data_IF_806696873837
#
_entry.id   IF_806696873837
#
_cell.length_a   1.000
_cell.length_b   1.000
_cell.length_c   1.000
_cell.angle_alpha   90.00
_cell.angle_beta   90.00
_cell.angle_gamma   90.00
#
_symmetry.space_group_name_H-M   'P 1'
#
loop_
_entity.id
_entity.type
_entity.pdbx_description
1 polymer ?
#
# COMPACT_ATOMS: atom_id res chain seq x y z
N UNK A 1 -17.70 -17.05 -5.63
CA UNK A 1 -17.00 -16.01 -6.32
C UNK A 1 -16.95 -16.40 -7.75
N UNK A 2 -16.52 -16.30 -8.83
CA UNK A 2 -16.91 -17.07 -9.97
C UNK A 2 -15.57 -15.92 -10.96
N UNK A 3 -14.95 -17.06 -12.28
CA UNK A 3 -14.66 -15.91 -13.66
C UNK A 3 -15.77 -16.12 -14.46
N UNK A 4 -16.13 -14.87 -15.25
CA UNK A 4 -17.30 -14.65 -16.21
C UNK A 4 -16.80 -14.16 -17.29
N UNK A 5 -15.93 -14.61 -18.26
CA UNK A 5 -15.25 -14.11 -19.50
C UNK A 5 -13.74 -13.23 -18.17
N UNK A 6 -13.99 -11.76 -18.99
CA UNK A 6 -12.79 -10.49 -18.65
C UNK A 6 -13.45 -9.80 -17.17
N UNK A 7 -14.13 -10.38 -16.54
CA UNK A 7 -15.01 -10.11 -14.81
C UNK A 7 -14.94 -10.87 -14.34
N UNK A 8 -15.14 -10.54 -12.95
CA UNK A 8 -15.20 -11.55 -11.72
C UNK A 8 -16.75 -11.19 -11.53
N UNK A 9 -17.49 -12.42 -11.06
CA UNK A 9 -18.90 -12.15 -11.30
C UNK A 9 -18.76 -12.46 -9.56
N UNK A 10 -19.90 -11.82 -8.45
CA UNK A 10 -19.89 -11.92 -7.44
C UNK A 10 -21.10 -12.25 -7.07
N UNK A 11 -21.75 -13.45 -6.38
CA UNK A 11 -22.88 -14.15 -6.24
C UNK A 11 -22.92 -13.81 -4.97
N UNK A 12 -23.82 -13.08 -4.15
CA UNK A 12 -23.97 -12.94 -2.68
C UNK A 12 -25.98 -13.40 -2.44
N UNK A 13 -26.33 -14.13 -1.62
CA UNK A 13 -27.55 -14.24 -1.51
C UNK A 13 -28.56 -13.71 -0.91
N UNK A 14 -29.88 -13.40 -2.06
CA UNK A 14 -30.66 -12.70 -1.72
C UNK A 14 -30.21 -10.88 -2.20
N UNK A 15 -29.27 -11.04 -2.94
CA UNK A 15 -28.84 -10.27 -3.83
C UNK A 15 -28.26 -10.68 -5.72
N UNK A 16 -28.71 -9.61 -6.48
CA UNK A 16 -28.51 -10.04 -8.08
C UNK A 16 -27.01 -10.09 -8.57
N UNK A 17 -26.54 -10.92 -8.63
CA UNK A 17 -25.48 -11.18 -9.21
C UNK A 17 -24.74 -9.83 -9.96
N UNK A 18 -23.27 -9.69 -9.31
CA UNK A 18 -22.45 -8.04 -9.85
C UNK A 18 -21.35 -8.65 -10.48
N UNK A 19 -20.94 -8.13 -11.80
CA UNK A 19 -19.66 -8.08 -12.30
C UNK A 19 -18.39 -6.53 -12.30
N UNK A 20 -17.58 -7.20 -11.87
CA UNK A 20 -16.54 -6.30 -11.94
C UNK A 20 -15.32 -6.63 -13.03
N UNK A 21 -15.38 -5.72 -14.11
CA UNK A 21 -14.48 -5.96 -14.98
C UNK A 21 -12.79 -6.39 -14.39
N UNK A 22 -12.25 -6.94 -15.09
CA UNK A 22 -10.63 -7.26 -14.27
C UNK A 22 -9.67 -6.46 -14.26
N UNK A 23 -9.84 -5.72 -15.87
CA UNK A 23 -9.45 -4.54 -15.90
C UNK A 23 -9.33 -3.60 -15.32
N UNK A 24 -10.62 -3.11 -14.34
CA UNK A 24 -10.94 -1.88 -14.02
C UNK A 24 -10.47 -2.27 -12.19
N UNK A 25 -10.03 -3.36 -12.10
CA UNK A 25 -9.73 -4.30 -10.37
C UNK A 25 -7.97 -3.86 -10.30
N UNK A 26 -7.81 -3.23 -9.08
CA UNK A 26 -6.42 -3.37 -8.70
C UNK A 26 -6.32 -4.24 -7.82
N UNK A 27 -7.04 -4.34 -7.09
CA UNK A 27 -7.05 -5.85 -6.10
C UNK A 27 -8.49 -6.09 -5.85
N UNK A 28 -7.98 -7.64 -5.20
CA UNK A 28 -9.42 -8.09 -4.56
C UNK A 28 -9.17 -8.58 -3.17
N UNK A 29 -10.08 -7.88 -2.21
CA UNK A 29 -10.13 -8.54 -1.12
C UNK A 29 -11.27 -9.03 -0.26
N UNK A 30 -10.99 -10.32 -0.15
CA UNK A 30 -11.67 -11.17 0.04
C UNK A 30 -11.91 -11.10 1.54
N UNK A 31 -13.27 -11.29 1.88
CA UNK A 31 -13.68 -11.08 3.35
C UNK A 31 -14.18 -12.63 3.61
N UNK A 32 -14.39 -12.68 5.04
CA UNK A 32 -14.53 -14.10 5.61
C UNK A 32 -15.42 -14.79 4.97
N UNK A 33 -15.69 -15.89 5.41
CA UNK A 33 -16.78 -17.11 4.08
C UNK A 33 -17.23 -16.80 2.85
N UNK A 34 -16.04 -15.97 2.17
CA UNK A 34 -15.92 -15.73 0.15
C UNK A 34 -15.53 -17.34 -0.39
N UNK A 35 -16.47 -17.69 -0.47
CA UNK A 35 -16.18 -19.07 -1.79
C UNK A 35 -15.61 -18.45 -2.55
N UNK A 36 -14.68 -19.04 -3.21
CA UNK A 36 -13.19 -19.02 -4.42
C UNK A 36 -13.61 -20.48 -5.00
N UNK A 37 -13.79 -19.74 -6.42
CA UNK A 37 -14.15 -21.04 -7.41
C UNK A 37 -12.63 -20.56 -7.93
N UNK A 38 -11.73 -21.77 -8.49
CA UNK A 38 -10.43 -21.40 -8.67
C UNK A 38 -9.92 -21.02 -10.11
N UNK A 39 -11.02 -21.35 -10.96
CA UNK A 39 -10.70 -20.03 -12.49
C UNK A 39 -10.70 -18.78 -12.12
N UNK A 40 -11.60 -18.20 -11.24
CA UNK A 40 -11.46 -16.84 -10.62
C UNK A 40 -10.08 -16.27 -9.88
N UNK A 41 -9.38 -17.14 -8.93
CA UNK A 41 -8.48 -17.02 -8.66
C UNK A 41 -7.11 -16.85 -9.70
N UNK A 42 -7.23 -18.01 -10.34
CA UNK A 42 -6.43 -17.92 -12.25
C UNK A 42 -6.76 -16.56 -12.91
N UNK A 43 -7.91 -16.47 -12.86
CA UNK A 43 -8.38 -14.86 -13.50
C UNK A 43 -7.51 -13.71 -12.96
N UNK A 44 -7.77 -14.22 -11.33
CA UNK A 44 -7.09 -12.56 -11.10
C UNK A 44 -5.57 -12.63 -11.34
N UNK A 45 -4.34 -14.03 -10.91
CA UNK A 45 -3.60 -13.69 -11.14
C UNK A 45 -2.91 -13.85 -12.54
N UNK A 46 -3.75 -14.02 -13.35
CA UNK A 46 -3.66 -14.31 -14.97
C UNK A 46 -3.08 -12.87 -15.41
N UNK A 47 -3.60 -11.63 -15.09
CA UNK A 47 -3.55 -10.25 -15.30
C UNK A 47 -3.53 -9.49 -14.00
N UNK A 48 -2.46 -10.12 -12.86
CA UNK A 48 -1.68 -9.62 -12.10
C UNK A 48 -2.76 -8.61 -10.84
N UNK A 49 -4.05 -9.31 -10.57
CA UNK A 49 -4.76 -8.52 -9.70
C UNK A 49 -3.93 -9.45 -8.18
N UNK A 50 -4.11 -8.55 -7.59
CA UNK A 50 -3.54 -9.19 -6.36
C UNK A 50 -5.23 -9.74 -5.39
N UNK A 51 -5.07 -10.62 -4.51
CA UNK A 51 -5.86 -10.98 -3.71
C UNK A 51 -5.70 -10.99 -2.15
N UNK A 52 -6.07 -10.27 -1.61
CA UNK A 52 -5.94 -10.05 0.34
C UNK A 52 -7.10 -10.59 0.46
N UNK A 53 -6.39 -11.79 1.78
CA UNK A 53 -7.60 -12.39 2.27
C UNK A 53 -7.85 -11.70 3.70
N UNK A 54 -8.71 -11.63 4.53
CA UNK A 54 -9.02 -10.93 5.89
C UNK A 54 -9.34 -11.87 6.64
N UNK A 55 -9.42 -11.96 8.33
CA UNK A 55 -10.19 -12.64 8.74
C UNK A 55 -11.60 -12.06 9.99
N UNK A 56 -12.13 -12.44 10.56
CA UNK A 56 -13.46 -11.65 10.97
C UNK A 56 -13.39 -10.24 11.58
N UNK A 57 -12.25 -10.04 12.39
CA UNK A 57 -11.58 -8.82 12.96
C UNK A 57 -11.01 -7.54 11.80
N UNK A 58 -11.84 -8.05 10.70
CA UNK A 58 -10.49 -7.49 9.48
C UNK A 58 -9.12 -7.33 8.76
N UNK A 59 -8.31 -8.15 9.86
CA UNK A 59 -6.83 -8.28 9.85
C UNK A 59 -6.90 -9.01 8.54
N UNK A 60 -4.97 -8.88 8.16
CA UNK A 60 -4.31 -9.15 6.79
C UNK A 60 -4.43 -10.61 7.53
N UNK A 61 -4.90 -11.70 7.03
CA UNK A 61 -4.49 -13.21 7.21
C UNK A 61 -3.68 -13.32 6.08
N UNK A 62 -3.27 -13.41 4.73
CA UNK A 62 -1.69 -12.72 3.73
C UNK A 62 -3.04 -12.41 2.83
N UNK A 63 -1.63 -12.81 1.42
CA UNK A 63 -2.03 -11.95 -0.28
C UNK A 63 -1.51 -13.26 -0.81
N UNK A 64 -2.52 -13.55 -1.91
CA UNK A 64 -1.60 -13.91 -2.60
C UNK A 64 -2.19 -13.34 -3.87
N UNK A 65 -0.48 -13.02 -4.71
CA UNK A 65 0.17 -12.34 -5.26
C UNK A 65 0.32 -13.39 -6.89
N UNK A 66 0.21 -12.47 -8.30
CA UNK A 66 1.28 -13.22 -9.28
C UNK A 66 2.35 -13.30 -9.42
N UNK A 67 2.92 -14.69 -9.14
CA UNK A 67 4.53 -14.60 -8.68
C UNK A 67 5.40 -14.81 -10.16
N UNK A 68 5.01 -14.18 -11.18
CA UNK A 68 5.71 -13.77 -12.80
C UNK A 68 6.64 -12.79 -11.79
N UNK A 69 7.75 -13.20 -11.50
CA UNK A 69 9.24 -13.00 -10.91
C UNK A 69 10.38 -12.76 -11.90
N UNK A 70 9.83 -11.42 -12.76
CA UNK A 70 11.54 -11.10 -13.12
C UNK A 70 11.77 -10.05 -12.33
N UNK A 71 12.55 -10.46 -11.81
CA UNK A 71 13.84 -9.33 -10.91
C UNK A 71 14.57 -8.00 -12.06
N UNK A 72 14.25 -8.36 -13.32
CA UNK A 72 14.26 -7.48 -13.87
C UNK A 72 12.84 -6.30 -14.82
N UNK A 73 11.86 -6.71 -14.44
CA UNK A 73 11.16 -6.16 -14.84
C UNK A 73 10.19 -4.63 -13.72
N UNK A 74 11.17 -4.71 -12.53
CA UNK A 74 10.64 -3.41 -12.01
C UNK A 74 11.79 -2.44 -12.03
N UNK A 75 13.19 -2.63 -12.88
CA UNK A 75 13.83 -1.36 -13.05
C UNK A 75 13.47 -1.09 -14.46
N UNK A 76 13.38 -2.47 -15.07
CA UNK A 76 13.03 -2.03 -16.67
C UNK A 76 11.90 -0.99 -17.02
N UNK A 77 10.10 -1.54 -16.12
CA UNK A 77 9.14 -0.80 -15.80
C UNK A 77 10.02 0.63 -15.25
N UNK A 78 10.44 0.64 -14.65
CA UNK A 78 10.63 2.38 -13.74
C UNK A 78 11.96 2.80 -14.83
N UNK A 79 12.23 2.57 -15.54
CA UNK A 79 12.99 3.22 -16.53
C UNK A 79 12.27 3.85 -17.89
N UNK A 80 11.40 2.59 -18.23
CA UNK A 80 10.33 3.74 -18.87
C UNK A 80 9.33 4.45 -18.80
N UNK A 81 9.06 4.33 -17.06
CA UNK A 81 8.01 5.29 -16.80
C UNK A 81 9.06 6.77 -17.07
N UNK A 82 10.46 6.70 -16.79
CA UNK A 82 11.22 8.06 -16.42
C UNK A 82 11.18 8.31 -18.13
N UNK A 83 11.32 7.25 -18.85
CA UNK A 83 11.79 8.26 -20.60
C UNK A 83 10.27 8.11 -21.29
N UNK A 84 9.41 7.82 -20.70
CA UNK A 84 8.16 8.40 -21.68
C UNK A 84 7.52 9.47 -21.00
N UNK A 85 7.06 10.57 -22.30
CA UNK A 85 6.49 11.70 -22.06
C UNK A 85 5.71 12.00 -21.14
N UNK A 86 4.22 11.09 -20.68
CA UNK A 86 3.25 11.44 -20.06
C UNK A 86 3.75 10.45 -18.68
N UNK A 87 5.09 10.20 -18.59
CA UNK A 87 5.30 9.43 -17.34
C UNK A 87 5.45 10.04 -15.74
N UNK A 88 5.84 11.52 -16.15
CA UNK A 88 5.79 12.47 -14.77
C UNK A 88 4.37 12.31 -14.29
N UNK A 89 3.09 12.57 -14.99
CA UNK A 89 1.72 12.51 -14.79
C UNK A 89 1.52 11.19 -14.36
N UNK A 90 1.74 10.11 -14.82
CA UNK A 90 1.27 8.57 -14.20
C UNK A 90 1.85 8.96 -12.67
N UNK A 91 2.97 8.98 -12.33
CA UNK A 91 3.35 9.24 -11.55
C UNK A 91 2.95 10.21 -10.22
N UNK A 92 2.26 11.43 -10.82
CA UNK A 92 1.56 12.28 -9.86
C UNK A 92 0.75 11.66 -9.66
N UNK A 93 -0.36 10.92 -10.57
CA UNK A 93 -1.50 9.99 -10.34
C UNK A 93 -1.58 9.03 -9.28
N UNK A 94 -0.81 8.30 -9.52
CA UNK A 94 -0.17 6.94 -8.64
C UNK A 94 -0.27 7.52 -7.56
N UNK A 95 0.49 8.70 -7.15
CA UNK A 95 1.41 9.10 -5.92
C UNK A 95 -0.05 9.44 -5.05
N UNK A 96 -0.85 10.57 -5.61
CA UNK A 96 -2.23 11.41 -5.06
C UNK A 96 -3.06 10.21 -5.02
N UNK A 97 -3.18 9.49 -5.78
CA UNK A 97 -4.17 7.95 -5.18
C UNK A 97 -3.58 6.95 -4.39
N UNK A 98 -2.53 7.20 -4.15
CA UNK A 98 -2.35 6.32 -2.75
C UNK A 98 -1.93 6.79 -1.65
N UNK A 99 -1.79 8.27 -1.63
CA UNK A 99 -2.05 8.83 -0.52
C UNK A 99 -3.03 9.00 0.42
N UNK A 100 -3.61 9.14 -1.04
CA UNK A 100 -5.45 9.35 -0.95
C UNK A 100 -6.21 8.26 0.20
N UNK A 101 -5.25 6.89 0.02
CA UNK A 101 -6.11 5.98 0.21
C UNK A 101 -5.22 5.72 1.39
N UNK A 102 -4.35 6.06 2.21
CA UNK A 102 -3.99 5.86 3.06
C UNK A 102 -4.03 6.46 3.91
N UNK A 103 -4.67 8.34 3.83
CA UNK A 103 -5.34 8.83 4.65
C UNK A 103 -6.32 8.22 4.46
N UNK A 104 -7.62 7.84 3.97
CA UNK A 104 -8.99 7.23 3.63
C UNK A 104 -8.88 5.95 5.01
N UNK A 105 -7.71 5.11 5.00
CA UNK A 105 -7.91 3.87 5.54
C UNK A 105 -7.32 4.84 7.39
N UNK A 106 -6.53 5.36 7.14
CA UNK A 106 -6.56 6.43 8.21
C UNK A 106 -7.25 7.09 9.61
N UNK A 107 -7.96 7.64 8.20
CA UNK A 107 -9.14 8.65 9.33
C UNK A 107 -10.31 7.64 9.53
N UNK A 108 -10.71 6.55 9.38
CA UNK A 108 -11.63 5.21 9.15
C UNK A 108 -11.08 4.70 10.74
N UNK A 109 -10.04 4.43 10.75
CA UNK A 109 -9.19 3.83 11.64
C UNK A 109 -9.54 4.31 13.27
N UNK A 110 -9.72 6.13 12.95
CA UNK A 110 -9.45 6.74 14.22
C UNK A 110 -10.68 7.52 14.70
N UNK A 111 -11.86 7.05 13.85
CA UNK A 111 -13.09 7.19 14.42
C UNK A 111 -13.44 8.83 14.29
N UNK A 112 -12.51 9.45 13.81
CA UNK A 112 -12.97 10.96 13.79
C UNK A 112 -13.58 11.51 12.87
N UNK A 113 -14.75 12.20 13.12
CA UNK A 113 -15.87 12.45 11.87
C UNK A 113 -14.82 13.70 11.28
N UNK A 114 -13.38 13.60 10.66
CA UNK A 114 -12.76 14.46 9.68
C UNK A 114 -13.96 14.99 8.69
N UNK A 115 -14.60 15.74 8.34
CA UNK A 115 -15.58 16.64 7.34
C UNK A 115 -14.08 17.13 6.08
N UNK A 116 -12.98 17.06 6.68
CA UNK A 116 -11.98 17.92 5.83
C UNK A 116 -10.98 16.60 5.32
N UNK A 117 -10.78 16.19 4.38
CA UNK A 117 -10.03 15.08 3.72
C UNK A 117 -8.77 15.72 3.35
N UNK A 118 -8.39 16.86 3.05
CA UNK A 118 -7.23 17.23 1.95
C UNK A 118 -5.94 17.02 3.58
N UNK A 119 -4.98 16.74 2.54
CA UNK A 119 -3.66 16.01 3.21
C UNK A 119 -2.85 16.75 4.63
N UNK A 120 -3.19 18.24 4.68
CA UNK A 120 -2.25 18.87 5.65
C UNK A 120 -3.39 18.67 6.93
N UNK A 121 -4.77 18.63 7.09
CA UNK A 121 -5.98 18.67 7.78
C UNK A 121 -5.68 17.35 8.53
N UNK A 122 -5.51 16.08 7.57
CA UNK A 122 -5.24 14.88 8.22
C UNK A 122 -3.86 14.47 8.80
N UNK A 123 -3.06 14.87 8.37
CA UNK A 123 -1.40 14.95 9.29
C UNK A 123 -1.42 15.72 10.22
N UNK A 124 -2.44 16.88 10.38
CA UNK A 124 -2.76 17.54 11.44
C UNK A 124 -3.36 17.02 12.69
N UNK A 125 -4.43 16.18 12.17
CA UNK A 125 -5.39 15.19 12.98
C UNK A 125 -4.49 14.48 13.70
N UNK A 126 -3.78 13.57 13.09
CA UNK A 126 -2.49 12.34 13.03
C UNK A 126 -1.62 13.23 14.20
N UNK A 127 -0.96 14.18 14.08
CA UNK A 127 0.01 14.97 14.89
C UNK A 127 -1.33 15.24 16.16
N UNK A 128 -2.14 15.60 16.53
CA UNK A 128 -2.95 15.59 17.72
C UNK A 128 -3.26 14.21 18.19
N UNK A 129 -3.74 13.19 17.57
CA UNK A 129 -3.94 11.87 17.97
C UNK A 129 -2.76 11.42 18.96
N UNK A 130 -1.72 11.50 18.22
CA UNK A 130 0.02 11.16 18.52
C UNK A 130 0.29 11.89 19.74
N UNK A 131 0.10 12.82 19.60
CA UNK A 131 0.37 13.56 21.15
C UNK A 131 -0.72 13.85 22.06
N UNK A 132 -1.78 13.21 21.89
CA UNK A 132 -2.95 12.52 22.99
C UNK A 132 -2.95 11.37 23.37
N UNK A 133 -1.79 10.59 22.66
CA UNK A 133 -1.97 9.12 23.30
C UNK A 133 -0.37 9.19 24.13
N UNK A 134 -0.04 10.57 23.88
CA UNK A 134 1.18 10.84 25.14
C UNK A 134 2.55 10.32 23.71
N UNK A 135 2.45 10.13 22.51
CA UNK A 135 3.29 10.35 21.71
C UNK A 135 4.30 11.67 21.58
N UNK A 136 5.68 11.34 20.92
CA UNK A 136 6.24 12.76 21.29
C UNK A 136 6.84 12.77 20.08
N UNK A 137 7.24 13.87 19.66
CA UNK A 137 7.65 14.78 18.18
C UNK A 137 9.38 14.18 18.24
N UNK A 138 9.80 13.38 19.12
CA UNK A 138 11.23 13.30 18.77
C UNK A 138 10.84 10.68 18.31
N UNK A 139 10.06 10.79 18.81
CA UNK A 139 9.35 9.18 18.64
C UNK A 139 8.90 9.21 17.16
N UNK A 140 8.30 10.28 16.78
CA UNK A 140 8.08 10.22 15.79
C UNK A 140 8.64 10.43 14.24
N UNK A 141 9.65 11.33 14.71
CA UNK A 141 10.88 12.00 14.05
C UNK A 141 11.84 10.26 13.59
N UNK A 142 12.04 9.60 14.76
CA UNK A 142 13.04 8.22 14.85
C UNK A 142 11.96 7.47 13.95
N UNK A 143 10.13 7.01 13.84
CA UNK A 143 9.51 6.56 13.59
C UNK A 143 9.68 6.41 11.91
N UNK A 144 9.57 7.61 11.34
CA UNK A 144 10.21 8.33 10.33
C UNK A 144 11.51 7.75 9.36
N UNK A 145 12.47 7.87 10.43
CA UNK A 145 14.09 7.97 10.57
C UNK A 145 14.07 5.80 9.89
N UNK A 146 13.49 5.76 10.62
CA UNK A 146 13.24 4.35 10.69
C UNK A 146 12.50 3.42 9.36
N UNK A 147 11.49 4.00 9.11
CA UNK A 147 10.89 3.48 7.97
C UNK A 147 11.48 4.14 6.73
N UNK A 148 12.03 5.03 6.59
CA UNK A 148 13.16 5.50 5.17
C UNK A 148 13.82 4.77 5.42
N UNK A 149 14.89 4.25 6.74
CA UNK A 149 15.67 3.01 6.28
C UNK A 149 15.27 2.00 5.83
N UNK A 150 14.19 1.05 5.75
CA UNK A 150 13.16 -0.06 5.90
C UNK A 150 12.77 0.35 3.74
N UNK A 151 12.37 1.17 3.63
CA UNK A 151 12.89 1.85 2.16
C UNK A 151 13.72 2.33 1.58
N UNK A 152 14.97 2.17 1.85
CA UNK A 152 16.64 2.43 1.13
C UNK A 152 16.70 1.22 1.05
N UNK A 153 16.50 -0.05 2.41
CA UNK A 153 16.75 -1.29 1.97
C UNK A 153 16.20 -2.07 1.27
N UNK A 154 14.39 -1.81 0.87
CA UNK A 154 14.15 -2.24 -0.07
C UNK A 154 14.32 -2.06 -1.50
N UNK A 155 14.59 -0.57 -1.52
CA UNK A 155 15.26 -0.40 -3.10
C UNK A 155 16.49 -0.74 -3.15
N UNK A 156 17.22 -0.49 -2.70
CA UNK A 156 18.37 -1.83 -2.52
C UNK A 156 18.80 -2.60 -2.96
N UNK A 157 17.74 -3.88 -2.44
CA UNK A 157 16.68 -5.06 -2.82
C UNK A 157 16.76 -5.03 -4.02
N UNK A 158 16.34 -4.14 -4.81
CA UNK A 158 15.63 -4.29 -6.12
C UNK A 158 15.91 -3.35 -7.13
N UNK A 159 17.34 -2.91 -6.94
CA UNK A 159 17.27 -2.38 -8.32
C UNK A 159 16.42 -1.13 -8.95
N UNK A 160 16.66 -0.55 -8.30
CA UNK A 160 15.58 0.81 -8.68
C UNK A 160 16.56 1.28 -9.40
N UNK A 161 16.04 2.32 -10.84
CA UNK A 161 17.23 3.42 -11.29
C UNK A 161 17.17 4.40 -10.34
N UNK A 162 18.67 4.94 -10.89
CA UNK A 162 19.15 5.64 -9.92
C UNK A 162 18.31 7.41 -10.62
N UNK A 163 17.93 7.51 -11.31
CA UNK A 163 16.68 8.52 -12.02
C UNK A 163 15.60 8.40 -11.22
N UNK A 164 15.07 7.68 -10.90
CA UNK A 164 14.13 7.10 -9.69
C UNK A 164 14.64 7.41 -8.59
N UNK A 165 15.41 7.08 -7.83
CA UNK A 165 15.92 6.72 -6.35
C UNK A 165 16.17 7.92 -5.75
N UNK A 166 16.37 9.33 -6.01
CA UNK A 166 16.94 10.33 -5.84
C UNK A 166 15.60 11.19 -4.61
N UNK A 167 16.76 12.49 -3.86
CA UNK A 167 16.04 13.33 -3.62
C UNK A 167 15.82 14.86 -4.97
N UNK A 168 17.10 14.63 -5.39
CA UNK A 168 16.95 15.59 -6.96
C UNK A 168 16.32 15.00 -8.15
N UNK A 169 15.72 13.70 -8.43
CA UNK A 169 15.29 12.95 -9.22
C UNK A 169 13.87 13.55 -9.55
N UNK A 170 13.51 13.71 -11.13
CA UNK A 170 12.28 14.18 -11.29
C UNK A 170 11.09 13.68 -10.46
N UNK A 171 11.36 12.01 -10.12
CA UNK A 171 10.71 10.97 -9.41
C UNK A 171 11.55 11.16 -7.72
N UNK A 172 10.93 12.17 -6.84
CA UNK A 172 11.29 11.47 -5.31
C UNK A 172 11.10 10.50 -5.04
N UNK A 173 11.35 8.94 -5.21
CA UNK A 173 10.37 8.01 -5.12
C UNK A 173 11.08 7.41 -4.04
N UNK A 174 12.13 7.48 -3.22
CA UNK A 174 12.38 6.96 -2.12
C UNK A 174 11.52 8.21 -0.77
N UNK A 175 11.41 9.31 -1.36
CA UNK A 175 10.34 10.28 -0.28
C UNK A 175 9.29 10.09 -0.24
N UNK A 176 8.96 9.37 -1.59
CA UNK A 176 7.15 9.09 -2.21
C UNK A 176 6.88 7.68 -0.86
N UNK A 177 7.55 6.75 -1.37
CA UNK A 177 7.10 5.34 -1.03
C UNK A 177 7.90 5.56 0.55
N UNK A 178 8.90 6.27 0.98
CA UNK A 178 8.49 6.18 2.54
C UNK A 178 7.74 6.92 3.20
N UNK A 179 7.04 8.09 2.56
CA UNK A 179 5.87 8.56 3.73
C UNK A 179 4.64 7.92 3.06
N UNK A 180 4.51 6.75 2.37
CA UNK A 180 3.30 6.22 2.06
C UNK A 180 3.42 4.95 3.31
N UNK A 181 4.45 4.32 3.07
CA UNK A 181 4.75 3.62 4.25
C UNK A 181 4.82 3.92 5.70
N UNK A 182 5.31 4.88 5.71
CA UNK A 182 5.10 5.39 7.33
C UNK A 182 3.37 5.55 7.60
N UNK A 183 2.42 6.38 6.28
CA UNK A 183 1.02 5.83 7.12
C UNK A 183 0.76 4.57 6.92
N UNK A 184 0.74 3.60 6.38
CA UNK A 184 0.78 1.92 6.38
C UNK A 184 0.96 1.78 7.95
N UNK A 185 2.22 2.25 8.33
CA UNK A 185 2.84 1.93 9.87
C UNK A 185 1.99 2.68 11.09
N UNK A 186 1.24 3.80 10.84
CA UNK A 186 0.43 4.16 11.19
C UNK A 186 -0.94 4.14 11.86
N UNK A 187 -0.98 2.78 10.79
CA UNK A 187 -2.50 2.11 11.16
C UNK A 187 -2.19 0.71 11.95
N UNK A 188 -1.00 0.28 11.59
CA UNK A 188 -0.40 -0.51 12.88
C UNK A 188 -0.25 -0.06 14.05
N UNK A 189 0.31 1.20 13.91
CA UNK A 189 0.78 1.68 16.08
C UNK A 189 -0.64 2.13 16.45
N UNK A 190 -1.59 2.46 15.50
CA UNK A 190 -2.88 2.98 15.98
C UNK A 190 -3.47 1.60 17.16
N UNK A 191 -3.43 0.09 15.82
CA UNK A 191 -4.08 -1.09 16.31
C UNK A 191 -3.29 -1.76 17.90
N UNK A 192 -1.79 -1.30 17.86
CA UNK A 192 -1.63 -2.52 18.55
C UNK A 192 -1.22 -1.22 20.40
N UNK A 193 -1.35 0.56 20.01
CA UNK A 193 -0.84 1.36 20.61
C UNK A 193 0.58 0.76 21.64
N UNK A 194 2.01 0.32 20.90
CA UNK A 194 2.78 0.18 21.85
C UNK A 194 3.42 1.20 23.19
N UNK A 195 3.43 1.51 24.19
CA UNK A 195 4.25 1.95 25.16
C UNK A 195 5.85 1.28 24.87
N UNK A 196 6.37 1.91 24.36
CA UNK A 196 7.75 2.07 24.25
C UNK A 196 8.33 3.13 25.58
N UNK A 197 9.51 2.28 26.14
CA UNK A 197 10.22 3.53 27.19
C UNK A 197 11.59 3.97 26.48
N UNK A 198 11.87 3.02 25.24
CA UNK A 198 13.74 3.08 25.24
C UNK A 198 13.24 3.48 23.40
N UNK A 199 14.70 3.49 22.44
CA UNK A 199 14.65 3.13 21.09
C UNK A 199 14.74 1.74 20.82
N UNK A 200 15.33 1.00 21.20
CA UNK A 200 15.14 -0.55 21.34
C UNK A 200 14.02 -0.95 21.51
N UNK A 201 12.94 -0.78 22.16
CA UNK A 201 11.30 -1.23 21.97
C UNK A 201 11.00 -0.98 21.08
N UNK A 202 10.99 0.30 20.32
CA UNK A 202 10.61 0.82 19.21
C UNK A 202 11.20 0.35 17.94
N UNK A 203 12.31 -0.13 17.56
CA UNK A 203 13.02 -0.92 16.82
C UNK A 203 12.73 -2.58 17.03
N UNK A 204 12.50 -3.01 18.12
CA UNK A 204 12.17 -4.18 17.78
C UNK A 204 10.56 -4.01 17.75
N UNK A 205 9.66 -3.55 17.83
CA UNK A 205 8.20 -2.98 17.21
C UNK A 205 8.70 -3.15 15.74
N UNK A 206 9.05 -2.40 15.30
CA UNK A 206 9.45 -2.23 14.16
C UNK A 206 9.82 -3.39 13.29
N UNK A 207 10.75 -3.91 13.70
CA UNK A 207 11.43 -5.22 12.78
C UNK A 207 10.47 -6.33 12.93
N UNK A 208 9.32 -6.94 14.22
CA UNK A 208 8.36 -7.38 14.06
C UNK A 208 7.54 -6.92 13.06
N UNK A 209 7.34 -5.49 12.60
CA UNK A 209 6.39 -5.52 11.25
C UNK A 209 7.62 -4.82 9.59
N UNK A 210 8.91 -5.54 9.85
CA UNK A 210 9.32 -5.10 8.62
C UNK A 210 9.11 -6.07 7.26
N UNK A 211 8.59 -6.95 7.88
CA UNK A 211 8.30 -7.62 6.56
C UNK A 211 7.03 -7.05 6.04
N UNK A 212 5.87 -6.95 6.90
CA UNK A 212 4.41 -6.26 6.34
C UNK A 212 4.51 -5.17 5.44
N UNK A 213 5.68 -3.80 5.99
CA UNK A 213 6.13 -2.61 5.50
C UNK A 213 6.51 -3.59 4.04
N UNK A 214 7.85 -4.42 4.00
CA UNK A 214 8.23 -4.94 2.81
C UNK A 214 6.78 -5.17 1.88
N UNK A 215 5.62 -6.48 2.09
CA UNK A 215 5.24 -6.07 1.03
C UNK A 215 3.91 -4.96 0.97
N UNK A 216 3.88 -3.94 1.90
CA UNK A 216 3.68 -2.87 1.10
C UNK A 216 4.09 -2.36 -0.10
N UNK A 217 5.26 -2.18 0.24
CA UNK A 217 6.13 -1.55 -0.42
C UNK A 217 6.15 -2.25 -1.98
N UNK A 218 6.60 -3.61 -1.95
CA UNK A 218 5.60 -4.10 -2.82
C UNK A 218 4.29 -3.91 -3.78
N UNK A 219 3.64 -3.28 -2.74
CA UNK A 219 1.96 -3.29 -3.41
C UNK A 219 1.67 -2.14 -3.68
N UNK A 220 2.70 -1.23 -3.13
CA UNK A 220 2.61 0.37 -3.77
C UNK A 220 3.33 0.49 -4.75
N UNK A 221 4.16 -0.32 -5.38
CA UNK A 221 5.14 -0.20 -6.38
C UNK A 221 4.58 -0.89 -7.38
N UNK A 222 3.72 -1.95 -7.29
CA UNK A 222 3.18 -2.97 -8.14
C UNK A 222 1.51 -1.91 -9.04
N UNK A 223 0.96 -1.22 -8.07
CA UNK A 223 -0.41 -0.25 -8.27
C UNK A 223 0.43 1.01 -9.05
N UNK A 224 1.89 1.12 -8.72
CA UNK A 224 2.61 2.20 -9.71
C UNK A 224 2.74 1.81 -11.09
N UNK A 225 2.86 0.30 -11.73
CA UNK A 225 2.96 -0.08 -12.73
C UNK A 225 2.07 -0.29 -13.51
N UNK A 226 0.33 -0.77 -12.52
CA UNK A 226 -0.65 -0.79 -13.33
C UNK A 226 -0.90 0.49 -13.69
N UNK A 227 -1.18 1.57 -12.92
CA UNK A 227 -1.00 2.71 -13.13
C UNK A 227 -0.64 3.54 -14.38
N UNK A 228 0.46 2.82 -14.99
CA UNK A 228 1.02 3.19 -16.01
C UNK A 228 0.85 2.89 -17.33
N UNK A 229 0.56 1.18 -17.59
CA UNK A 229 -0.33 0.32 -17.86
C UNK A 229 -1.63 0.81 -18.36
N UNK A 230 -2.09 1.08 -17.28
CA UNK A 230 -3.14 1.93 -17.81
C UNK A 230 -4.52 0.90 -17.87
N UNK A 231 -4.38 -0.05 -16.71
CA UNK A 231 -4.89 -1.14 -15.86
C UNK A 231 -6.31 -0.73 -15.42
#
# INVERSE_FOLDING_TARGET
>A
MHADGPALRIDVFDRASTRFPLRTLSRVISAPGVEWKDLAIRACLSVGIPILFRDEQGNCLGYMLHTQRERHDLYERLSILVTRTDGSQHYQDWKDAALRRAHLKFVHLIDHHLQDLRPATVIKAFENIWIQCGGTENELATLRTLVTGIAVSWIADHSIPEEVEGIDARYPFLIDISELLFWHLMVFWRFERPKWANPQQLASWLWKHDENLKNQAYELVWLLICAMEGW
#
